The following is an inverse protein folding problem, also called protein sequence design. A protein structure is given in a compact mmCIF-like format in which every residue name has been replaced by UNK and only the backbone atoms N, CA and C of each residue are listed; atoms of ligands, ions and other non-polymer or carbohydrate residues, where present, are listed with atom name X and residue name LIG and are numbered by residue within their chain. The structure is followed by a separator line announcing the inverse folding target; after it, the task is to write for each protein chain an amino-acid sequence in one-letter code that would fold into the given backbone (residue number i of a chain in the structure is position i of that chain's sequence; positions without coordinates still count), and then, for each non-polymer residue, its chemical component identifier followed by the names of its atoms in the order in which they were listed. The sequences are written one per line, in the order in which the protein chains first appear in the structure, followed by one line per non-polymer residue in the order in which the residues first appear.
data_IF_373976252828
#
_entry.id   IF_373976252828
#
_cell.length_a   1.000
_cell.length_b   1.000
_cell.length_c   1.000
_cell.angle_alpha   90.00
_cell.angle_beta   90.00
_cell.angle_gamma   90.00
#
_symmetry.space_group_name_H-M   'P 1'
#
loop_
_entity.id
_entity.type
_entity.pdbx_description
1 polymer ?
#
# COMPACT_ATOMS: atom_id res chain seq x y z
N UNK A 1 -0.47 49.72 18.93
CA UNK A 1 0.90 49.05 19.35
C UNK A 1 0.26 48.35 20.46
N UNK A 2 0.34 46.82 20.38
CA UNK A 2 0.98 46.21 20.82
C UNK A 2 1.03 44.60 20.91
N UNK A 3 1.62 43.89 20.66
CA UNK A 3 2.04 42.38 20.81
C UNK A 3 2.52 42.00 21.60
N UNK A 4 2.90 40.43 22.23
CA UNK A 4 2.00 39.45 22.45
C UNK A 4 2.27 38.85 23.52
N UNK A 5 1.86 37.25 23.46
CA UNK A 5 2.74 36.35 24.08
C UNK A 5 2.38 36.43 25.84
N UNK A 6 1.78 35.71 26.61
CA UNK A 6 2.68 34.90 27.43
C UNK A 6 1.82 33.28 28.06
N UNK A 7 2.26 32.28 27.09
CA UNK A 7 1.61 31.22 27.34
C UNK A 7 2.00 29.90 28.65
N UNK A 8 2.59 30.97 29.43
CA UNK A 8 2.60 30.19 30.37
C UNK A 8 2.44 30.66 31.95
N UNK A 9 1.24 29.94 32.25
CA UNK A 9 0.48 30.68 33.58
C UNK A 9 -0.89 29.66 34.00
N UNK A 10 -0.48 28.41 33.71
CA UNK A 10 -1.85 27.40 34.24
C UNK A 10 -1.23 25.93 34.77
N UNK A 11 0.20 26.02 35.08
CA UNK A 11 0.55 25.21 35.92
C UNK A 11 1.34 25.68 37.08
N UNK A 12 0.40 25.78 38.05
CA UNK A 12 0.78 26.27 39.73
C UNK A 12 -0.31 26.49 40.24
N UNK A 13 -0.44 25.48 41.49
CA UNK A 13 -1.57 25.53 42.98
C UNK A 13 -2.91 24.98 42.44
N UNK A 14 -2.98 23.88 42.81
CA UNK A 14 -2.94 23.07 43.93
C UNK A 14 -4.34 22.33 44.23
N UNK A 15 -4.51 21.25 44.28
CA UNK A 15 -4.34 20.06 45.31
C UNK A 15 -5.93 20.00 46.14
N UNK A 16 -6.07 18.64 46.00
CA UNK A 16 -7.32 18.09 46.90
C UNK A 16 -8.97 18.79 46.57
N UNK A 17 -9.58 18.00 45.92
CA UNK A 17 -10.82 17.31 46.30
C UNK A 17 -11.48 16.63 45.90
N UNK A 18 -12.06 15.12 45.55
CA UNK A 18 -12.66 14.53 44.86
C UNK A 18 -11.93 12.83 44.43
N UNK A 19 -11.74 11.92 45.39
CA UNK A 19 -11.10 10.92 45.56
C UNK A 19 -12.62 10.13 45.34
N UNK A 20 -13.38 9.92 44.31
CA UNK A 20 -14.40 9.09 44.30
C UNK A 20 -14.70 9.17 42.53
N UNK A 21 -13.84 7.68 42.04
CA UNK A 21 -14.38 6.56 40.81
C UNK A 21 -13.20 5.78 40.91
N UNK A 22 -13.10 4.60 41.14
CA UNK A 22 -12.63 3.56 41.27
C UNK A 22 -13.52 2.59 39.90
N UNK A 23 -13.36 3.20 38.94
CA UNK A 23 -13.49 2.28 37.90
C UNK A 23 -12.16 1.48 36.65
N UNK A 24 -11.91 0.37 37.46
CA UNK A 24 -11.18 -0.53 36.65
C UNK A 24 -11.55 -0.34 35.53
N UNK A 25 -10.77 0.23 34.23
CA UNK A 25 -11.00 0.32 32.58
C UNK A 25 -9.67 0.42 32.34
N UNK A 26 -8.50 -0.58 31.85
CA UNK A 26 -7.78 -0.87 31.21
C UNK A 26 -8.26 0.47 29.85
N UNK A 27 -8.01 1.63 30.04
CA UNK A 27 -7.57 2.07 28.95
C UNK A 27 -6.15 2.42 27.79
N UNK A 28 -7.38 1.00 27.08
CA UNK A 28 -6.35 0.97 25.79
C UNK A 28 -6.64 1.91 24.73
N UNK A 29 -6.01 2.71 24.99
CA UNK A 29 -6.41 3.56 23.83
C UNK A 29 -5.21 3.69 22.38
N UNK A 30 -5.76 2.52 22.03
CA UNK A 30 -5.34 2.08 20.51
C UNK A 30 -6.87 1.50 19.91
N UNK A 31 -7.79 2.40 19.21
CA UNK A 31 -8.61 2.02 18.48
C UNK A 31 -7.79 1.89 17.07
N UNK A 32 -7.53 0.37 16.81
CA UNK A 32 -7.61 0.12 15.51
C UNK A 32 -8.79 0.12 14.77
N UNK A 33 -8.30 0.45 13.55
CA UNK A 33 -10.07 0.46 12.62
C UNK A 33 -9.60 -0.76 12.36
N UNK A 34 -10.23 -1.85 12.50
CA UNK A 34 -10.32 -3.14 12.77
C UNK A 34 -11.69 -3.72 11.50
N UNK A 35 -12.52 -2.34 10.72
CA UNK A 35 -13.65 -2.79 10.80
C UNK A 35 -14.13 -1.85 9.04
N UNK A 36 -12.52 -1.32 8.47
CA UNK A 36 -13.02 -0.73 7.44
C UNK A 36 -13.04 -1.80 5.98
N UNK A 37 -14.10 -1.60 5.39
CA UNK A 37 -13.94 -2.55 3.96
C UNK A 37 -12.82 -1.79 3.12
N UNK A 38 -12.57 -3.15 2.63
CA UNK A 38 -11.44 -2.95 1.34
C UNK A 38 -11.97 -1.99 0.38
N UNK A 39 -11.78 -0.91 -0.29
CA UNK A 39 -12.01 -0.10 -1.03
C UNK A 39 -11.02 -0.25 -1.99
N UNK A 40 -11.20 -1.08 -3.33
CA UNK A 40 -10.75 -1.19 -4.13
C UNK A 40 -10.18 0.32 -5.37
N UNK A 41 -10.39 0.87 -5.38
CA UNK A 41 -9.82 2.25 -5.61
C UNK A 41 -9.19 2.96 -5.09
N UNK A 42 -8.51 2.68 -3.38
CA UNK A 42 -7.38 2.61 -2.73
C UNK A 42 -6.25 1.79 -2.90
N UNK A 43 -6.51 0.77 -3.60
CA UNK A 43 -5.33 -0.54 -3.67
C UNK A 43 -4.75 -0.08 -4.78
N UNK A 44 -3.86 -1.23 -5.08
CA UNK A 44 -3.10 -1.07 -6.71
C UNK A 44 -4.18 -2.09 -6.90
N UNK A 45 -4.07 -2.02 -8.37
CA UNK A 45 -4.68 -3.72 -9.03
C UNK A 45 -4.47 -5.08 -8.95
N UNK A 46 -3.38 -5.25 -7.99
CA UNK A 46 -3.26 -6.88 -7.52
C UNK A 46 -4.03 -6.41 -5.58
N UNK A 47 -4.35 -5.35 -5.48
CA UNK A 47 -5.12 -5.44 -3.96
C UNK A 47 -4.08 -5.11 -2.93
N UNK A 48 -2.53 -5.02 -3.15
CA UNK A 48 -1.28 -4.63 -2.59
C UNK A 48 -1.53 -3.07 -2.30
N UNK A 49 -1.00 -2.23 -1.17
CA UNK A 49 -0.81 -0.98 -1.33
C UNK A 49 0.36 -0.55 -0.91
N UNK A 50 1.08 0.13 -2.06
CA UNK A 50 2.67 0.49 -2.32
C UNK A 50 3.15 1.09 -0.39
N UNK A 51 4.31 0.49 0.03
CA UNK A 51 4.53 1.20 0.94
C UNK A 51 5.11 2.35 1.10
N UNK A 52 5.20 3.54 2.37
CA UNK A 52 5.67 4.94 1.58
C UNK A 52 7.28 4.87 1.54
N UNK A 53 7.83 3.88 1.99
CA UNK A 53 9.31 3.71 1.34
C UNK A 53 9.82 3.21 0.67
N UNK A 54 9.24 2.58 -0.49
CA UNK A 54 9.29 2.50 -1.61
C UNK A 54 11.10 2.14 -2.33
N UNK A 55 11.74 1.50 -2.03
CA UNK A 55 13.19 1.90 -2.82
C UNK A 55 12.89 2.19 -4.02
N UNK A 56 12.25 1.45 -4.82
CA UNK A 56 12.12 1.56 -6.40
C UNK A 56 11.37 2.68 -6.71
N UNK A 57 10.23 3.56 -5.86
CA UNK A 57 9.93 4.65 -6.64
C UNK A 57 10.92 5.73 -6.10
N UNK A 58 11.75 5.45 -5.28
CA UNK A 58 13.00 6.45 -4.87
C UNK A 58 14.00 6.22 -5.89
N UNK A 59 14.19 4.99 -6.28
CA UNK A 59 15.40 5.15 -7.31
C UNK A 59 14.63 5.65 -8.57
N UNK A 60 13.25 5.65 -8.91
CA UNK A 60 13.02 6.29 -10.06
C UNK A 60 12.85 7.82 -10.06
N UNK A 61 12.60 8.08 -9.09
CA UNK A 61 12.80 9.70 -9.13
C UNK A 61 13.74 10.46 -8.58
N UNK A 62 15.00 10.28 -7.70
CA UNK A 62 15.99 10.17 -8.38
C UNK A 62 16.68 10.38 -9.04
N UNK A 63 15.98 9.38 -10.51
CA UNK A 63 16.80 8.79 -11.41
C UNK A 63 18.50 8.54 -11.78
N UNK A 64 18.93 7.97 -10.46
CA UNK A 64 19.72 7.64 -9.91
C UNK A 64 20.22 5.95 -10.11
N UNK A 65 21.02 5.69 -11.27
CA UNK A 65 21.71 4.43 -11.67
C UNK A 65 21.66 3.52 -10.72
N UNK A 66 22.32 3.66 -9.96
CA UNK A 66 23.20 2.85 -9.00
C UNK A 66 22.00 2.26 -7.83
N UNK A 67 21.04 3.26 -7.55
CA UNK A 67 19.81 2.66 -6.72
C UNK A 67 18.95 1.76 -7.34
N UNK A 68 18.63 2.45 -8.72
CA UNK A 68 17.91 1.65 -9.54
C UNK A 68 18.82 0.10 -10.00
N UNK A 69 19.80 -0.24 -10.21
CA UNK A 69 20.53 -1.14 -10.08
C UNK A 69 19.97 -2.52 -8.74
N UNK A 70 20.08 -1.65 -7.72
CA UNK A 70 19.60 -2.23 -6.19
C UNK A 70 18.22 -2.90 -6.74
N UNK A 71 17.28 -1.78 -7.07
CA UNK A 71 16.04 -1.84 -6.71
C UNK A 71 15.90 -3.47 -7.98
N UNK A 72 16.41 -3.49 -9.44
CA UNK A 72 16.98 -4.38 -10.60
C UNK A 72 16.84 -6.08 -9.75
N UNK A 73 18.04 -6.04 -8.53
CA UNK A 73 18.58 -6.80 -8.15
C UNK A 73 17.53 -7.79 -7.24
N UNK A 74 17.33 -6.57 -6.11
CA UNK A 74 16.27 -6.86 -5.06
C UNK A 74 14.69 -7.36 -5.77
N UNK A 75 14.26 -7.11 -7.08
CA UNK A 75 12.95 -7.32 -7.38
C UNK A 75 13.02 -8.54 -8.28
N UNK A 76 14.27 -9.08 -8.52
CA UNK A 76 15.32 -10.47 -9.33
C UNK A 76 14.38 -9.88 -10.86
N UNK A 77 14.45 -8.96 -11.12
CA UNK A 77 13.82 -8.53 -12.60
C UNK A 77 14.45 -9.59 -13.75
N UNK A 78 15.57 -9.66 -14.05
CA UNK A 78 15.93 -10.68 -14.52
C UNK A 78 15.11 -12.15 -14.72
N UNK A 79 15.59 -12.54 -13.27
CA UNK A 79 14.75 -13.98 -13.38
C UNK A 79 13.31 -13.98 -13.75
N UNK A 80 12.89 -13.02 -13.61
CA UNK A 80 11.47 -12.90 -13.79
C UNK A 80 11.38 -12.54 -14.79
N UNK A 81 11.59 -11.71 -15.87
CA UNK A 81 11.17 -11.71 -16.82
C UNK A 81 12.09 -11.68 -18.09
N UNK A 82 13.36 -12.69 -17.84
CA UNK A 82 14.44 -12.30 -18.73
C UNK A 82 15.06 -11.24 -19.51
N UNK A 83 15.02 -10.16 -18.94
CA UNK A 83 15.11 -8.94 -19.25
C UNK A 83 16.67 -8.14 -18.47
N UNK A 84 17.86 -8.55 -19.12
CA UNK A 84 18.84 -7.38 -18.66
C UNK A 84 18.74 -6.11 -18.14
N UNK A 85 19.51 -5.36 -17.10
CA UNK A 85 19.96 -4.28 -16.61
C UNK A 85 19.69 -3.37 -17.68
N UNK A 86 18.73 -2.59 -17.98
CA UNK A 86 18.52 -1.30 -18.30
C UNK A 86 18.58 -0.31 -18.09
N UNK A 87 19.09 0.94 -17.39
CA UNK A 87 18.85 2.02 -16.41
C UNK A 87 17.81 2.69 -16.74
N UNK A 88 17.64 2.74 -18.08
CA UNK A 88 16.08 4.07 -18.73
C UNK A 88 15.07 2.97 -18.65
N UNK A 89 15.10 1.66 -18.56
CA UNK A 89 13.57 1.29 -18.20
C UNK A 89 13.43 0.07 -16.92
N UNK A 90 14.68 0.65 -16.33
CA UNK A 90 14.56 -0.21 -14.88
C UNK A 90 14.04 1.47 -13.91
N UNK A 91 12.39 1.68 -13.92
CA UNK A 91 11.80 2.68 -13.20
C UNK A 91 10.20 2.11 -12.99
N UNK A 92 9.88 2.64 -11.78
CA UNK A 92 8.70 2.52 -11.53
C UNK A 92 7.65 3.68 -10.64
N UNK A 93 6.71 3.98 -11.00
CA UNK A 93 6.31 5.48 -10.45
C UNK A 93 4.90 4.74 -9.95
N UNK A 94 4.08 3.65 -9.92
CA UNK A 94 2.77 3.88 -9.28
C UNK A 94 2.25 3.04 -10.41
N UNK A 95 1.39 1.62 -10.27
CA UNK A 95 0.57 1.07 -11.06
C UNK A 95 -0.55 2.14 -11.77
N UNK A 96 -0.99 2.43 -11.22
CA UNK A 96 -2.51 3.55 -11.69
C UNK A 96 -2.07 4.49 -11.92
N UNK A 97 -0.88 5.22 -11.81
CA UNK A 97 -0.20 6.38 -12.48
C UNK A 97 -0.31 6.38 -14.01
N UNK A 98 -1.48 7.10 -14.60
CA UNK A 98 -1.72 7.25 -16.03
C UNK A 98 -0.69 8.82 -16.36
N UNK A 99 -0.87 8.95 -15.36
CA UNK A 99 0.72 10.86 -15.82
C UNK A 99 2.04 10.54 -15.77
N UNK A 100 2.17 9.09 -15.97
CA UNK A 100 4.04 8.84 -16.13
C UNK A 100 4.23 7.08 -16.72
N UNK A 101 5.39 7.04 -17.76
CA UNK A 101 5.82 6.16 -17.97
C UNK A 101 5.47 4.70 -17.35
N UNK A 102 4.83 3.63 -18.28
CA UNK A 102 5.47 2.28 -17.35
C UNK A 102 6.76 1.23 -17.89
N UNK A 103 7.14 1.67 -16.85
CA UNK A 103 8.50 0.50 -16.36
C UNK A 103 8.27 -0.48 -16.21
N UNK A 104 9.89 -1.31 -16.66
CA UNK A 104 9.76 -2.94 -17.05
C UNK A 104 8.74 -3.54 -15.82
N UNK A 105 8.14 -3.17 -15.06
CA UNK A 105 7.40 -4.52 -13.89
C UNK A 105 6.06 -4.40 -14.48
N UNK A 106 5.80 -2.70 -14.75
CA UNK A 106 4.66 -2.46 -14.75
C UNK A 106 3.74 -3.23 -16.63
N UNK A 107 4.85 -2.87 -17.89
CA UNK A 107 5.02 -3.22 -18.76
C UNK A 107 4.56 -4.83 -18.95
N UNK A 108 5.21 -5.91 -18.04
CA UNK A 108 5.31 -7.02 -17.57
C UNK A 108 4.28 -7.64 -17.14
N UNK A 109 3.73 -7.19 -15.81
CA UNK A 109 2.62 -7.68 -14.86
C UNK A 109 1.51 -7.98 -15.56
N UNK A 110 1.06 -9.07 -15.50
CA UNK A 110 -0.05 -9.95 -16.68
C UNK A 110 -1.39 -9.77 -16.05
N UNK A 111 -1.00 -9.60 -14.32
CA UNK A 111 -2.25 -9.02 -13.42
C UNK A 111 -2.97 -7.40 -13.79
N UNK A 112 -2.11 -6.19 -13.82
CA UNK A 112 -2.23 -5.00 -14.08
C UNK A 112 -2.94 -5.06 -15.91
N UNK A 113 -2.23 -5.44 -16.54
CA UNK A 113 -3.13 -5.82 -18.02
C UNK A 113 -4.56 -6.62 -18.07
N UNK A 114 -4.51 -7.40 -17.11
CA UNK A 114 -5.85 -8.08 -16.91
C UNK A 114 -6.84 -7.19 -16.09
N UNK A 115 -6.77 -6.50 -15.51
CA UNK A 115 -7.10 -5.76 -14.42
C UNK A 115 -7.19 -4.24 -15.06
N UNK A 116 -6.75 -3.58 -16.11
CA UNK A 116 -7.30 -2.86 -17.16
C UNK A 116 -8.37 -3.09 -18.32
N UNK A 117 -7.71 -4.23 -18.90
CA UNK A 117 -8.73 -4.72 -20.13
C UNK A 117 -10.24 -5.03 -19.29
N UNK A 118 -10.18 -5.69 -17.78
CA UNK A 118 -11.77 -5.56 -17.46
C UNK A 118 -12.14 -4.75 -16.90
N UNK A 119 -11.39 -3.21 -16.81
CA UNK A 119 -12.22 -2.18 -16.43
C UNK A 119 -12.15 -1.93 -14.33
N UNK A 120 -11.18 -2.78 -13.98
CA UNK A 120 -11.26 -2.85 -12.39
C UNK A 120 -10.35 -2.26 -12.09
N UNK A 121 -10.93 -1.97 -10.93
CA UNK A 121 -9.23 -0.76 -9.86
C UNK A 121 -8.78 -2.14 -9.05
N UNK A 122 -9.16 -2.83 -8.41
CA UNK A 122 -8.22 -4.21 -8.00
C UNK A 122 -9.05 -5.66 -8.51
N UNK A 123 -8.41 -6.37 -8.44
CA UNK A 123 -8.55 -8.01 -8.57
C UNK A 123 -9.89 -8.13 -7.57
N UNK A 124 -9.75 -7.59 -6.52
CA UNK A 124 -10.61 -8.20 -5.50
C UNK A 124 -11.76 -7.90 -6.64
N UNK A 125 -12.30 -7.21 -6.98
CA UNK A 125 -13.54 -7.06 -8.23
C UNK A 125 -13.96 -8.28 -9.25
N UNK A 126 -12.84 -8.95 -9.12
CA UNK A 126 -12.43 -10.30 -10.22
C UNK A 126 -13.45 -11.70 -9.60
N UNK A 127 -14.55 -11.67 -9.64
CA UNK A 127 -15.08 -13.06 -8.60
C UNK A 127 -14.51 -14.08 -9.34
N UNK A 128 -13.22 -14.32 -10.48
CA UNK A 128 -12.57 -16.00 -10.70
C UNK A 128 -11.43 -15.53 -9.76
N UNK A 129 -11.12 -14.24 -8.94
CA UNK A 129 -9.44 -13.98 -8.47
C UNK A 129 -9.24 -15.93 -8.09
N UNK A 130 -10.45 -16.35 -7.27
CA UNK A 130 -10.00 -17.98 -6.22
C UNK A 130 -9.05 -18.78 -7.27
N UNK A 131 -9.47 -18.85 -8.57
CA UNK A 131 -8.73 -19.76 -9.66
C UNK A 131 -7.52 -18.79 -10.57
N UNK A 132 -7.33 -17.35 -10.12
CA UNK A 132 -6.79 -17.18 -10.91
C UNK A 132 -5.49 -17.51 -11.39
N UNK A 133 -4.64 -17.64 -12.49
CA UNK A 133 -3.20 -18.57 -12.95
C UNK A 133 -2.51 -17.53 -13.48
N UNK A 134 -2.75 -16.09 -13.31
CA UNK A 134 -1.89 -15.10 -13.71
C UNK A 134 -0.63 -15.29 -12.89
N UNK A 135 0.78 -15.42 -13.78
CA UNK A 135 2.02 -15.37 -13.18
C UNK A 135 2.05 -14.52 -11.42
N UNK A 136 1.28 -13.81 -11.64
CA UNK A 136 1.73 -12.95 -10.17
C UNK A 136 1.48 -13.96 -8.78
N UNK A 137 0.36 -14.50 -8.87
CA UNK A 137 -0.69 -15.50 -7.94
C UNK A 137 0.19 -16.99 -7.96
N UNK A 138 1.06 -17.24 -8.76
CA UNK A 138 1.73 -18.59 -9.21
C UNK A 138 2.92 -17.95 -8.04
N UNK A 139 3.44 -17.15 -8.57
CA UNK A 139 4.88 -16.52 -8.08
C UNK A 139 4.96 -16.46 -6.37
N UNK A 140 3.83 -15.74 -6.17
CA UNK A 140 3.02 -15.47 -4.49
C UNK A 140 1.82 -16.10 -4.31
N UNK A 141 1.78 -17.29 -3.80
CA UNK A 141 0.46 -18.34 -3.44
C UNK A 141 0.68 -17.54 -2.40
N UNK A 142 0.67 -17.29 -1.53
CA UNK A 142 0.50 -16.36 0.24
C UNK A 142 0.05 -15.24 -0.01
N UNK A 143 0.59 -14.20 -0.70
CA UNK A 143 -0.04 -13.39 -1.27
C UNK A 143 -1.01 -13.51 -1.87
N UNK A 144 -1.75 -14.18 -2.92
CA UNK A 144 -2.81 -14.67 -3.77
C UNK A 144 -4.01 -15.04 -2.44
N UNK A 145 -3.22 -15.96 -1.14
CA UNK A 145 -4.66 -15.94 -0.35
C UNK A 145 -4.86 -14.94 0.60
N UNK A 146 -4.15 -14.21 0.41
CA UNK A 146 -4.55 -12.76 1.58
C UNK A 146 -5.02 -11.89 0.49
N UNK A 147 -5.32 -12.01 -1.04
CA UNK A 147 -5.71 -11.16 -1.73
C UNK A 147 -7.48 -11.60 -2.03
N UNK A 148 -7.58 -12.75 -1.74
CA UNK A 148 -8.58 -13.83 -1.74
C UNK A 148 -9.38 -13.26 -0.55
N UNK A 149 -8.65 -13.49 0.79
CA UNK A 149 -9.32 -13.11 2.29
C UNK A 149 -10.19 -12.03 1.93
N UNK A 150 -8.94 -10.97 1.52
CA UNK A 150 -9.73 -9.40 1.37
C UNK A 150 -10.81 -9.24 -0.05
N UNK A 151 -10.60 -10.10 -0.57
CA UNK A 151 -11.83 -10.31 -1.75
C UNK A 151 -13.31 -10.94 -1.21
N UNK A 152 -13.22 -11.69 0.12
CA UNK A 152 -14.54 -12.32 0.66
C UNK A 152 -14.96 -11.15 1.08
N UNK A 153 -14.03 -10.02 2.32
CA UNK A 153 -14.46 -9.32 3.08
C UNK A 153 -15.32 -8.05 2.17
N UNK A 154 -14.78 -7.74 0.97
CA UNK A 154 -15.21 -6.82 -0.53
C UNK A 154 -16.94 -6.86 -0.83
N UNK A 155 -16.77 -8.62 -0.74
CA UNK A 155 -17.98 -8.65 -1.37
C UNK A 155 -18.93 -9.09 -0.30
N UNK A 156 -18.77 -9.21 1.02
CA UNK A 156 -20.03 -9.45 2.19
C UNK A 156 -20.16 -8.06 2.78
N UNK A 157 -19.54 -6.98 2.19
CA UNK A 157 -19.30 -5.69 2.87
C UNK A 157 -20.64 -5.11 1.34
N UNK A 158 -21.00 -5.90 0.67
CA UNK A 158 -21.81 -5.32 -0.57
C UNK A 158 -23.28 -6.52 -0.84
N UNK A 159 -22.97 -7.53 -0.03
CA UNK A 159 -24.55 -8.35 0.26
C UNK A 159 -25.64 -7.85 1.16
#
# INVERSE_FOLDING_TARGET
MTNPSNRRQFIRNSSFTGCAILLSGKLSAFTFPQDELPDPKKLNYCGYTCPADCQFLEASEKNDVELKKKAYEQWKIEEHYGIAFEADKIFCFGCKNSGKPAGVVLTNCTVRACAKDKQFDSCIQCKQLKGCDKDLWERFPDFHKSVVTMQKKYFEGKA
#
